data_IF_585093922928
#
_entry.id   IF_585093922928
#
_cell.length_a   1.000
_cell.length_b   1.000
_cell.length_c   1.000
_cell.angle_alpha   90.00
_cell.angle_beta   90.00
_cell.angle_gamma   90.00
#
_symmetry.space_group_name_H-M   'P 1'
#
loop_
_entity.id
_entity.type
_entity.pdbx_description
1 polymer ?
#
# COMPACT_ATOMS: atom_id res chain seq x y z
N UNK A 1 35.46 -5.04 12.46
CA UNK A 1 35.00 -3.79 12.29
C UNK A 1 34.55 -3.40 11.09
N UNK A 2 35.41 -3.31 10.49
CA UNK A 2 34.98 -2.88 8.89
C UNK A 2 33.73 -3.47 8.13
N UNK A 3 33.36 -3.98 8.32
CA UNK A 3 31.87 -5.18 7.79
C UNK A 3 30.54 -4.59 7.78
N UNK A 4 30.72 -3.65 9.52
CA UNK A 4 29.79 -2.71 10.19
C UNK A 4 29.31 -1.45 9.04
N UNK A 5 30.19 -0.86 8.52
CA UNK A 5 30.02 0.71 8.02
C UNK A 5 29.99 0.49 6.59
N UNK A 6 30.40 -0.53 5.93
CA UNK A 6 30.13 -1.09 4.59
C UNK A 6 28.56 -1.10 3.95
N UNK A 7 27.96 -1.84 5.36
CA UNK A 7 26.36 -1.68 5.16
C UNK A 7 25.55 -0.73 5.01
N UNK A 8 25.94 0.65 5.42
CA UNK A 8 25.26 1.27 5.37
C UNK A 8 25.39 2.35 4.73
N UNK A 9 26.13 2.42 3.84
CA UNK A 9 26.62 3.19 2.52
C UNK A 9 25.35 2.48 1.13
N UNK A 10 25.08 1.15 1.27
CA UNK A 10 24.15 0.48 -0.17
C UNK A 10 23.08 0.38 0.86
N UNK A 11 22.63 0.26 2.04
CA UNK A 11 21.57 0.47 2.77
C UNK A 11 20.90 2.15 2.63
N UNK A 12 21.61 3.25 2.18
CA UNK A 12 21.05 4.42 2.40
C UNK A 12 21.07 4.74 0.63
N UNK A 13 21.78 4.00 -0.23
CA UNK A 13 21.12 4.44 -1.51
C UNK A 13 20.04 3.33 -1.96
N UNK A 14 20.01 2.44 -1.59
CA UNK A 14 18.55 1.56 -1.90
C UNK A 14 17.82 1.99 -1.21
N UNK A 15 17.16 2.92 -0.02
CA UNK A 15 16.51 3.52 0.63
C UNK A 15 16.42 4.44 -0.08
N UNK A 16 17.21 5.41 -0.26
CA UNK A 16 16.60 6.66 -1.26
C UNK A 16 16.14 6.19 -2.80
N UNK A 17 16.74 5.22 -3.81
CA UNK A 17 16.08 4.73 -4.55
C UNK A 17 14.73 4.40 -4.49
N UNK A 18 14.35 3.35 -3.31
CA UNK A 18 13.16 2.91 -3.38
C UNK A 18 12.15 4.23 -2.99
N UNK A 19 12.65 5.43 -1.65
CA UNK A 19 11.48 6.85 -1.81
C UNK A 19 11.27 7.23 -2.85
N UNK A 20 12.17 7.31 -3.66
CA UNK A 20 12.17 7.93 -5.23
C UNK A 20 10.97 7.15 -5.86
N UNK A 21 11.37 6.09 -5.99
CA UNK A 21 10.08 4.81 -6.70
C UNK A 21 9.12 4.75 -6.13
N UNK A 22 8.66 5.28 -4.87
CA UNK A 22 7.42 5.06 -4.16
C UNK A 22 6.59 6.38 -4.30
N UNK A 23 7.54 7.91 -5.01
CA UNK A 23 7.30 9.47 -4.84
C UNK A 23 6.40 8.91 -6.51
N UNK A 24 7.52 8.14 -7.35
CA UNK A 24 7.43 8.06 -8.98
C UNK A 24 5.51 7.59 -8.86
N UNK A 25 5.33 5.91 -7.92
CA UNK A 25 4.32 5.07 -8.09
C UNK A 25 2.94 6.68 -7.51
N UNK A 26 3.40 6.51 -6.31
CA UNK A 26 2.41 7.75 -5.63
C UNK A 26 2.15 9.16 -6.98
N UNK A 27 2.73 9.60 -7.66
CA UNK A 27 2.59 11.04 -8.19
C UNK A 27 1.31 9.83 -9.70
N UNK A 28 1.95 8.93 -10.27
CA UNK A 28 1.57 7.81 -11.37
C UNK A 28 -0.16 7.81 -11.11
N UNK A 29 0.17 7.42 -9.82
CA UNK A 29 -1.24 6.53 -9.42
C UNK A 29 -2.04 8.56 -9.09
N UNK A 30 -1.82 9.14 -8.82
CA UNK A 30 -2.81 10.61 -8.54
C UNK A 30 -2.77 11.41 -10.03
N UNK A 31 -2.20 10.99 -11.15
CA UNK A 31 -2.37 11.23 -12.22
C UNK A 31 -3.60 10.53 -12.97
N UNK A 32 -3.12 9.29 -12.50
CA UNK A 32 -4.49 7.97 -13.07
C UNK A 32 -5.74 8.97 -12.25
N UNK A 33 -5.52 8.92 -11.23
CA UNK A 33 -6.85 9.32 -10.46
C UNK A 33 -8.08 10.38 -11.47
N UNK A 34 -6.82 11.72 -11.54
CA UNK A 34 -7.32 12.92 -12.40
C UNK A 34 -7.67 12.33 -13.90
N UNK A 35 -6.82 11.83 -14.69
CA UNK A 35 -7.17 10.89 -15.69
C UNK A 35 -8.83 10.99 -15.48
N UNK A 36 -8.70 10.10 -14.93
CA UNK A 36 -10.51 9.37 -14.52
C UNK A 36 -11.80 10.12 -14.23
N UNK A 37 -10.99 11.56 -13.80
CA UNK A 37 -11.82 12.69 -13.60
C UNK A 37 -12.14 13.47 -15.04
N UNK A 38 -11.38 13.32 -15.99
CA UNK A 38 -11.21 13.88 -16.98
C UNK A 38 -11.53 13.13 -18.41
N UNK A 39 -11.09 12.10 -18.09
CA UNK A 39 -11.46 10.99 -19.53
C UNK A 39 -11.38 9.90 -18.61
N UNK A 40 -12.69 9.71 -18.15
CA UNK A 40 -13.51 8.31 -17.67
C UNK A 40 -12.18 7.07 -18.20
N UNK A 41 -12.30 7.25 -20.05
CA UNK A 41 -12.10 5.63 -20.86
C UNK A 41 -11.11 5.37 -20.86
N UNK A 42 -10.09 6.74 -20.86
CA UNK A 42 -8.69 6.45 -20.76
C UNK A 42 -8.55 5.86 -19.25
N UNK A 43 -8.87 6.83 -18.06
CA UNK A 43 -8.30 6.28 -16.94
C UNK A 43 -8.24 4.65 -16.72
N UNK A 44 -9.59 4.24 -17.07
CA UNK A 44 -10.22 2.88 -16.87
C UNK A 44 -8.94 2.09 -17.73
N UNK A 45 -8.72 2.38 -18.91
CA UNK A 45 -7.83 1.90 -19.46
C UNK A 45 -6.14 1.94 -18.48
N UNK A 46 -5.97 2.52 -18.14
CA UNK A 46 -4.53 2.73 -17.41
C UNK A 46 -4.66 1.75 -16.20
N UNK A 47 -5.72 1.91 -15.58
CA UNK A 47 -5.96 0.96 -14.26
C UNK A 47 -5.93 -0.26 -14.68
N UNK A 48 -6.56 -0.56 -16.10
CA UNK A 48 -6.70 -2.06 -15.90
C UNK A 48 -6.14 -3.23 -16.97
N UNK A 49 -5.49 -2.15 -17.80
CA UNK A 49 -4.43 -2.56 -19.14
C UNK A 49 -3.06 -2.93 -18.72
N UNK A 50 -2.73 -1.89 -17.53
CA UNK A 50 -1.27 -1.40 -17.04
C UNK A 50 -1.06 -1.92 -15.83
N UNK A 51 -2.03 -0.72 -14.44
CA UNK A 51 -1.90 -1.03 -13.03
C UNK A 51 -1.91 -2.36 -12.45
N UNK A 52 -3.16 -2.97 -13.12
CA UNK A 52 -3.97 -4.28 -12.45
C UNK A 52 -3.14 -5.54 -12.94
N UNK A 53 -2.41 -5.72 -14.31
CA UNK A 53 -1.39 -6.61 -15.05
C UNK A 53 -0.41 -6.62 -13.83
N UNK A 54 0.77 -5.41 -13.63
CA UNK A 54 1.17 -4.89 -13.20
C UNK A 54 1.74 -5.32 -11.79
N UNK A 55 0.46 -5.37 -11.21
CA UNK A 55 0.90 -5.39 -9.49
C UNK A 55 0.96 -6.45 -9.16
N UNK A 56 0.21 -8.02 -9.70
CA UNK A 56 0.53 -8.85 -9.72
C UNK A 56 1.92 -9.38 -10.13
N UNK A 57 2.44 -8.90 -11.46
CA UNK A 57 3.76 -9.30 -11.47
C UNK A 57 4.85 -9.12 -10.86
N UNK A 58 4.94 -7.50 -10.12
CA UNK A 58 5.64 -7.03 -9.35
C UNK A 58 5.43 -8.07 -7.73
N UNK A 59 4.20 -7.79 -7.58
CA UNK A 59 4.08 -8.84 -6.29
C UNK A 59 4.66 -10.11 -6.63
N UNK A 60 4.84 -11.12 -7.51
CA UNK A 60 5.13 -12.22 -7.68
C UNK A 60 6.87 -12.86 -7.79
N UNK A 61 7.46 -11.28 -8.55
CA UNK A 61 8.72 -11.15 -8.62
C UNK A 61 9.97 -10.47 -7.28
N UNK A 62 9.08 -9.65 -6.92
CA UNK A 62 10.07 -8.84 -5.96
C UNK A 62 8.69 -8.65 -5.00
N UNK A 63 8.96 -9.12 -3.84
CA UNK A 63 7.65 -8.85 -2.75
C UNK A 63 7.93 -7.84 -2.10
N UNK A 64 8.99 -7.63 -1.54
CA UNK A 64 9.27 -6.39 -1.10
C UNK A 64 9.16 -4.87 -1.44
N UNK A 65 9.21 -5.13 -2.64
CA UNK A 65 8.81 -3.95 -3.93
C UNK A 65 7.55 -3.22 -3.96
N UNK A 66 6.44 -4.07 -3.58
CA UNK A 66 4.86 -4.26 -3.82
C UNK A 66 4.99 -3.36 -2.70
N UNK A 67 4.86 -3.47 -1.39
CA UNK A 67 4.79 -3.27 -0.28
C UNK A 67 5.58 -1.89 -0.47
N UNK A 68 6.20 -1.01 -0.84
CA UNK A 68 7.23 -0.03 -0.97
C UNK A 68 6.82 0.81 -2.08
N UNK A 69 6.43 0.82 -2.96
CA UNK A 69 5.48 1.04 -4.32
C UNK A 69 4.35 0.97 -4.21
N UNK A 70 3.68 0.63 -3.22
CA UNK A 70 2.12 0.73 -3.02
C UNK A 70 1.71 1.99 -3.23
N UNK A 71 1.08 2.81 -3.68
CA UNK A 71 0.87 4.36 -3.25
C UNK A 71 0.04 4.89 -1.64
N UNK A 72 -1.10 3.80 -1.60
CA UNK A 72 -1.47 4.09 -0.31
C UNK A 72 -1.13 3.79 0.98
N UNK A 73 -0.13 2.67 0.85
CA UNK A 73 1.07 3.04 2.10
C UNK A 73 2.11 3.98 2.00
N UNK A 74 2.49 4.47 0.42
CA UNK A 74 3.32 5.83 0.91
C UNK A 74 2.49 6.54 1.96
N UNK A 75 1.14 6.90 1.00
CA UNK A 75 0.17 8.26 1.59
C UNK A 75 0.10 7.90 3.39
N UNK A 76 0.15 6.34 3.53
CA UNK A 76 -0.53 6.50 5.33
C UNK A 76 1.08 6.50 6.18
N UNK A 77 2.15 6.52 4.93
CA UNK A 77 3.21 6.72 5.76
C UNK A 77 3.47 8.33 6.15
N UNK A 78 2.37 9.53 5.11
CA UNK A 78 3.22 10.69 4.95
C UNK A 78 2.93 11.23 6.45
N UNK A 79 2.21 11.18 7.61
CA UNK A 79 2.17 11.67 8.70
C UNK A 79 3.31 11.41 9.47
N UNK A 80 4.11 10.06 9.59
CA UNK A 80 5.28 10.30 10.14
C UNK A 80 6.06 10.59 9.58
N UNK A 81 6.23 11.10 7.94
CA UNK A 81 7.52 11.55 7.33
C UNK A 81 7.14 13.55 7.22
N UNK A 82 5.85 13.52 7.79
CA UNK A 82 5.57 15.36 8.52
C UNK A 82 5.95 14.85 9.71
N UNK A 83 6.63 13.95 10.58
CA UNK A 83 7.07 14.47 12.11
C UNK A 83 5.46 14.10 12.80
N UNK A 84 4.92 13.88 12.23
CA UNK A 84 3.60 13.40 12.96
C UNK A 84 3.43 11.84 13.44
N UNK A 85 4.25 11.76 14.87
CA UNK A 85 4.09 10.34 14.85
C UNK A 85 2.87 9.92 15.65
N UNK A 86 1.87 8.96 15.75
CA UNK A 86 1.05 8.20 16.35
C UNK A 86 1.68 7.15 17.28
N UNK A 87 1.54 7.06 18.68
CA UNK A 87 1.93 6.16 19.41
C UNK A 87 0.93 4.87 19.73
N UNK A 88 -0.33 5.24 18.65
CA UNK A 88 -1.74 4.00 18.77
C UNK A 88 -1.30 3.14 18.16
N UNK A 89 -0.99 1.70 18.81
CA UNK A 89 -0.74 0.63 18.20
C UNK A 89 -2.18 -0.30 18.33
N UNK A 90 -2.83 -1.02 17.14
CA UNK A 90 -3.74 -2.12 17.28
C UNK A 90 -3.73 -2.84 17.98
N UNK A 91 -4.75 -3.41 18.93
CA UNK A 91 -4.66 -4.71 19.83
C UNK A 91 -5.01 -5.77 18.59
N UNK A 92 -4.62 -7.00 19.30
CA UNK A 92 -5.35 -8.28 18.57
C UNK A 92 -6.47 -8.30 17.90
N UNK A 93 -7.27 -8.13 18.56
CA UNK A 93 -9.13 -8.31 18.24
C UNK A 93 -9.18 -7.55 17.38
N UNK A 94 -8.45 -5.97 17.58
CA UNK A 94 -8.70 -4.83 16.63
C UNK A 94 -8.00 -5.50 14.96
N UNK A 95 -6.79 -5.71 15.04
CA UNK A 95 -6.53 -6.50 13.89
C UNK A 95 -6.85 -7.63 13.19
N UNK A 96 -7.49 -8.29 13.98
CA UNK A 96 -8.28 -9.24 13.49
C UNK A 96 -9.58 -9.05 12.78
N UNK A 97 -10.66 -7.61 13.40
CA UNK A 97 -11.69 -7.07 12.36
C UNK A 97 -11.49 -6.48 11.19
N UNK A 98 -9.84 -5.86 11.19
CA UNK A 98 -9.45 -5.32 9.85
C UNK A 98 -9.11 -5.73 9.37
N UNK A 99 -8.69 -6.90 9.73
CA UNK A 99 -8.11 -7.89 8.65
C UNK A 99 -9.32 -9.25 8.15
N UNK A 100 -10.66 -9.01 8.97
CA UNK A 100 -11.49 -10.20 8.28
C UNK A 100 -12.64 -8.70 7.47
N UNK A 101 -12.53 -7.67 7.50
CA UNK A 101 -13.37 -6.60 7.05
C UNK A 101 -12.53 -6.60 5.38
N UNK A 102 -11.00 -6.98 5.81
CA UNK A 102 -10.01 -6.46 4.27
C UNK A 102 -10.49 -7.83 3.44
N UNK A 103 -10.31 -8.96 4.24
CA UNK A 103 -10.77 -10.15 3.47
C UNK A 103 -12.71 -9.90 3.03
N UNK A 104 -13.58 -9.41 3.73
CA UNK A 104 -14.86 -8.90 2.99
C UNK A 104 -14.58 -8.39 2.03
N UNK A 105 -14.00 -7.21 1.65
CA UNK A 105 -13.79 -6.14 1.04
C UNK A 105 -13.01 -6.60 -0.13
N UNK A 106 -12.17 -7.52 -0.08
CA UNK A 106 -11.90 -7.98 -1.15
C UNK A 106 -12.75 -9.00 -2.04
N UNK A 107 -13.38 -9.84 -1.33
CA UNK A 107 -13.91 -10.98 -1.99
C UNK A 107 -15.56 -9.54 -2.22
N UNK A 108 -16.10 -8.80 -2.04
CA UNK A 108 -16.89 -7.45 -3.00
C UNK A 108 -16.51 -6.84 -3.60
N UNK A 109 -15.20 -6.31 -3.58
CA UNK A 109 -14.75 -5.12 -4.57
C UNK A 109 -13.79 -6.32 -6.07
N UNK A 110 -13.69 -7.68 -6.00
CA UNK A 110 -13.29 -8.37 -7.01
C UNK A 110 -13.87 -8.51 -8.29
N UNK A 111 -15.78 -8.77 -7.26
CA UNK A 111 -16.63 -9.35 -8.42
C UNK A 111 -17.19 -7.92 -8.80
N UNK A 112 -17.35 -6.92 -7.78
CA UNK A 112 -17.90 -5.18 -8.13
C UNK A 112 -16.90 -4.42 -9.34
N UNK A 113 -15.79 -5.68 -9.73
CA UNK A 113 -14.96 -4.84 -11.33
C UNK A 113 -15.46 -5.33 -12.57
N UNK A 114 -16.31 -6.34 -12.43
CA UNK A 114 -17.25 -6.23 -13.44
C UNK A 114 -18.60 -5.79 -13.55
N UNK A 115 -18.90 -5.44 -12.74
CA UNK A 115 -20.60 -4.88 -12.73
C UNK A 115 -20.54 -3.20 -12.53
N UNK A 116 -19.74 -2.90 -12.32
CA UNK A 116 -19.79 -0.99 -11.47
C UNK A 116 -18.59 -0.46 -12.41
N UNK A 117 -16.77 -1.00 -11.76
CA UNK A 117 -15.64 -0.52 -11.83
C UNK A 117 -15.17 -0.35 -13.50
N UNK A 118 -16.13 -1.33 -13.93
CA UNK A 118 -15.39 -1.65 -16.10
C UNK A 118 -16.26 -0.16 -16.58
N UNK A 119 -17.23 -0.01 -16.17
CA UNK A 119 -18.21 0.16 -16.85
C UNK A 119 -18.42 2.26 -16.41
N UNK A 120 -18.97 2.05 -15.15
CA UNK A 120 -18.85 3.86 -14.24
C UNK A 120 -17.15 4.14 -14.54
N UNK A 121 -16.91 4.84 -14.89
CA UNK A 121 -15.54 5.67 -14.59
C UNK A 121 -15.55 6.37 -13.21
N UNK A 122 -16.69 7.31 -13.00
CA UNK A 122 -16.62 8.49 -12.04
C UNK A 122 -16.84 7.33 -10.58
N UNK A 123 -17.12 6.01 -10.49
CA UNK A 123 -17.30 5.49 -9.55
C UNK A 123 -16.12 4.93 -9.05
N UNK A 124 -15.22 5.04 -10.39
CA UNK A 124 -14.06 4.38 -9.72
C UNK A 124 -12.98 5.24 -9.45
N UNK A 125 -13.34 6.39 -9.74
CA UNK A 125 -12.86 7.76 -9.29
C UNK A 125 -12.56 7.73 -7.53
N UNK A 126 -13.88 7.75 -7.21
CA UNK A 126 -14.46 8.38 -5.88
C UNK A 126 -14.25 7.09 -4.82
N UNK A 127 -14.35 6.17 -5.39
CA UNK A 127 -13.72 4.95 -4.56
C UNK A 127 -12.11 4.99 -4.51
N UNK A 128 -11.16 5.40 -5.56
CA UNK A 128 -9.83 5.34 -5.38
C UNK A 128 -9.43 6.44 -4.48
N UNK A 129 -10.03 7.58 -4.45
CA UNK A 129 -10.26 9.05 -3.72
C UNK A 129 -9.84 8.93 -2.14
N UNK A 130 -11.53 7.82 -2.09
CA UNK A 130 -11.37 7.38 -0.82
C UNK A 130 -10.99 6.83 -0.15
N UNK A 131 -10.71 5.66 -0.75
CA UNK A 131 -8.83 4.39 -0.37
C UNK A 131 -7.65 4.94 0.07
N UNK A 132 -7.61 6.19 -0.57
CA UNK A 132 -6.49 7.43 -0.69
C UNK A 132 -7.00 7.83 0.88
N UNK A 133 -7.83 8.35 1.10
CA UNK A 133 -8.15 9.44 2.19
C UNK A 133 -8.18 8.58 3.81
N UNK A 134 -8.91 7.18 3.37
CA UNK A 134 -9.14 6.42 4.05
C UNK A 134 -7.45 5.84 4.77
N UNK A 135 -6.92 5.55 3.81
CA UNK A 135 -5.56 5.17 4.21
C UNK A 135 -4.59 6.43 4.58
N UNK A 136 -4.73 7.63 4.38
CA UNK A 136 -4.19 9.07 4.78
C UNK A 136 -4.65 9.11 6.40
N UNK A 137 -5.97 8.81 6.84
CA UNK A 137 -6.42 9.28 8.04
C UNK A 137 -5.89 7.70 9.00
N UNK A 138 -5.96 6.90 8.70
CA UNK A 138 -5.29 5.61 9.26
C UNK A 138 -3.93 5.79 9.82
N UNK A 139 -2.97 6.94 8.76
CA UNK A 139 -1.80 6.94 9.23
C UNK A 139 -1.61 8.46 10.49
N UNK A 140 -2.47 8.91 10.32
CA UNK A 140 -2.46 9.94 11.20
C UNK A 140 -3.04 9.45 12.66
N UNK A 141 -4.12 8.65 12.38
CA UNK A 141 -4.62 8.03 13.83
C UNK A 141 -3.57 6.84 14.48
N UNK A 142 -3.20 5.91 13.58
CA UNK A 142 -1.98 4.66 14.14
C UNK A 142 -0.97 4.66 13.63
N UNK A 143 0.15 3.99 14.36
CA UNK A 143 1.82 3.80 14.52
C UNK A 143 2.07 3.39 12.54
N UNK A 144 2.89 3.83 12.05
CA UNK A 144 3.18 3.16 10.78
C UNK A 144 1.94 3.03 9.89
N UNK A 145 2.20 1.54 9.29
CA UNK A 145 1.46 0.87 8.33
C UNK A 145 0.39 0.23 9.22
N UNK A 146 0.25 -0.34 10.55
CA UNK A 146 -0.88 -0.93 11.27
C UNK A 146 -2.10 -0.97 11.26
N UNK A 147 -2.51 0.50 10.53
CA UNK A 147 -4.20 0.43 10.22
C UNK A 147 -4.37 0.63 8.92
N UNK A 148 -4.66 0.55 7.74
CA UNK A 148 -4.76 0.42 6.46
C UNK A 148 -4.16 -0.88 5.85
N UNK A 149 -2.35 -0.69 5.69
CA UNK A 149 -2.09 -1.50 5.10
C UNK A 149 -1.81 -3.11 5.68
N UNK A 150 -1.73 -3.19 7.11
CA UNK A 150 -1.41 -4.08 8.34
C UNK A 150 -3.13 -4.43 8.22
N UNK A 151 -4.11 -4.03 7.68
CA UNK A 151 -5.31 -4.13 8.34
C UNK A 151 -6.65 -4.16 7.47
N UNK A 152 -7.14 -3.23 7.13
CA UNK A 152 -8.34 -3.22 6.27
C UNK A 152 -7.66 -3.02 4.65
N UNK A 153 -6.54 -3.38 4.69
CA UNK A 153 -6.43 -2.96 3.25
C UNK A 153 -6.76 -4.96 2.43
N UNK A 154 -7.66 -4.83 1.31
CA UNK A 154 -8.26 -6.01 0.65
C UNK A 154 -7.56 -6.85 0.14
N UNK A 155 -6.04 -6.05 -0.46
CA UNK A 155 -5.22 -7.10 -1.05
C UNK A 155 -4.28 -7.73 0.30
N UNK A 156 -4.26 -7.25 1.26
CA UNK A 156 -3.22 -8.41 2.07
C UNK A 156 -3.35 -9.66 2.41
N UNK A 157 -4.88 -10.17 1.77
CA UNK A 157 -4.87 -11.56 2.44
C UNK A 157 -3.82 -12.51 0.72
N UNK A 158 -4.03 -11.84 -0.40
CA UNK A 158 -3.98 -12.26 -1.17
C UNK A 158 -1.97 -12.38 -1.14
N UNK A 159 -1.55 -11.18 -0.50
CA UNK A 159 -0.32 -11.16 0.17
C UNK A 159 0.27 -12.11 0.87
N UNK A 160 -0.44 -12.50 1.99
CA UNK A 160 -0.43 -13.68 2.55
C UNK A 160 -0.97 -14.70 1.98
N UNK A 161 -1.34 -14.97 1.03
CA UNK A 161 -1.47 -16.19 0.36
C UNK A 161 -0.20 -16.67 -0.72
N UNK A 162 0.29 -15.78 -1.22
CA UNK A 162 1.53 -16.03 -1.78
C UNK A 162 2.73 -15.88 -0.96
N UNK A 163 2.59 -16.40 0.32
CA UNK A 163 3.70 -16.86 1.23
C UNK A 163 4.30 -15.15 1.27
N UNK A 164 3.93 -14.36 1.06
CA UNK A 164 5.12 -12.70 1.18
C UNK A 164 4.95 -12.25 2.80
N UNK A 165 5.18 -13.06 3.62
CA UNK A 165 5.68 -13.12 5.29
C UNK A 165 7.16 -12.48 4.63
N UNK A 166 7.96 -11.71 4.43
CA UNK A 166 9.33 -11.17 4.53
C UNK A 166 9.82 -11.92 6.08
N UNK A 167 10.11 -12.69 5.89
CA UNK A 167 11.12 -13.31 7.20
C UNK A 167 11.92 -12.37 7.53
N UNK A 168 12.49 -11.77 6.43
CA UNK A 168 13.58 -10.27 7.19
C UNK A 168 13.27 -9.44 7.78
N UNK A 169 13.61 -9.48 8.79
CA UNK A 169 13.91 -8.34 9.87
C UNK A 169 13.71 -6.48 9.33
N UNK A 170 13.84 -6.24 8.28
CA UNK A 170 14.48 -5.46 7.37
C UNK A 170 13.17 -5.39 6.15
N UNK A 171 12.32 -4.98 6.93
CA UNK A 171 11.06 -3.85 5.56
C UNK A 171 11.88 -2.36 5.71
N UNK A 172 12.34 -2.04 4.99
CA UNK A 172 13.69 -1.11 4.76
C UNK A 172 13.13 0.05 4.99
N UNK A 173 12.12 0.43 5.12
CA UNK A 173 11.67 1.86 5.28
C UNK A 173 10.67 2.92 5.76
N UNK A 174 9.73 1.60 6.99
CA UNK A 174 8.22 2.77 7.21
C UNK A 174 8.22 1.91 8.80
N UNK A 175 8.62 1.10 8.88
CA UNK A 175 9.04 0.26 10.70
C UNK A 175 10.27 0.22 11.28
N UNK A 176 10.84 1.42 11.97
CA UNK A 176 12.23 1.52 12.78
C UNK A 176 11.75 0.58 13.79
N UNK A 177 11.00 -0.19 14.38
CA UNK A 177 10.76 -0.62 15.18
C UNK A 177 9.32 -2.04 14.87
N UNK A 178 9.20 -3.37 15.45
CA UNK A 178 8.95 -4.15 15.36
C UNK A 178 7.29 -4.27 16.22
N UNK A 179 6.76 -3.22 15.69
CA UNK A 179 5.05 -2.38 16.46
C UNK A 179 4.15 -3.09 16.58
N UNK A 180 3.96 -4.26 15.27
CA UNK A 180 3.06 -5.18 15.16
C UNK A 180 3.03 -6.67 14.26
N UNK A 181 4.10 -7.79 14.67
CA UNK A 181 4.19 -8.82 13.59
C UNK A 181 3.30 -9.36 13.99
N UNK A 182 2.22 -9.50 14.02
CA UNK A 182 0.73 -10.56 14.27
C UNK A 182 0.60 -11.44 13.27
N UNK A 183 0.97 -12.41 13.84
CA UNK A 183 1.11 -13.93 12.88
C UNK A 183 -0.04 -14.09 12.86
#
# INVERSE_FOLDING_TARGET
MKKLLDGNHHNQRSALILKLLSFVAFTFFVLTIWLLYIDADLGLKVIWYIIIPLAPAIFLLIPNLWTALCPLAFVQSLPKRLGINSDRYLNRRQTKYLNLSGIALLYLLVPARYFIFNIEGEISFYTLLVLLLLSLGFGWINSGLSGWCMGLCPIRPVEMLYGQFNTENRRPEVCTVCDLCVS
#
